data_IF_371336698797
#
_entry.id   IF_371336698797
#
_cell.length_a   1.000
_cell.length_b   1.000
_cell.length_c   1.000
_cell.angle_alpha   90.00
_cell.angle_beta   90.00
_cell.angle_gamma   90.00
#
_symmetry.space_group_name_H-M   'P 1'
#
loop_
_entity.id
_entity.type
_entity.pdbx_description
1 polymer ?
#
# COMPACT_ATOMS: atom_id res chain seq x y z
N UNK A 1 -71.56 -3.13 -5.09
CA UNK A 1 -71.60 -1.85 -4.94
C UNK A 1 -72.33 -1.33 -3.49
N UNK A 2 -71.84 -0.54 -2.96
CA UNK A 2 -72.86 0.57 -2.05
C UNK A 2 -71.26 1.17 -1.32
N UNK A 3 -71.52 3.07 -0.98
CA UNK A 3 -69.87 3.63 -0.99
C UNK A 3 -70.33 4.17 0.19
N UNK A 4 -69.10 4.98 0.09
CA UNK A 4 -68.57 6.08 1.10
C UNK A 4 -69.46 6.93 1.84
N UNK A 5 -68.92 7.47 2.99
CA UNK A 5 -69.67 8.59 3.56
C UNK A 5 -68.19 9.50 4.43
N UNK A 6 -68.42 10.44 4.23
CA UNK A 6 -67.37 11.87 4.89
C UNK A 6 -67.72 12.28 6.16
N UNK A 7 -66.58 12.35 6.90
CA UNK A 7 -66.76 13.11 8.29
C UNK A 7 -66.78 14.64 8.50
N UNK A 8 -67.69 15.52 9.41
CA UNK A 8 -67.72 16.77 9.14
C UNK A 8 -66.76 17.34 9.92
N UNK A 9 -66.14 18.71 9.54
CA UNK A 9 -65.67 19.70 10.51
C UNK A 9 -65.73 20.27 11.61
N UNK A 10 -65.33 20.23 12.89
CA UNK A 10 -65.32 21.69 13.37
C UNK A 10 -64.27 22.50 13.85
N UNK A 11 -64.11 23.69 13.77
CA UNK A 11 -62.98 24.49 13.45
C UNK A 11 -63.20 25.44 15.15
N UNK A 12 -62.32 25.21 15.31
CA UNK A 12 -61.95 26.80 16.65
C UNK A 12 -60.65 27.92 15.71
N UNK A 13 -60.54 28.81 15.97
CA UNK A 13 -59.38 29.60 15.68
C UNK A 13 -59.29 30.58 17.12
N UNK A 14 -58.20 30.93 17.91
CA UNK A 14 -57.60 32.11 17.10
C UNK A 14 -56.49 32.48 18.12
N UNK A 15 -55.50 33.30 18.76
CA UNK A 15 -55.11 34.22 17.36
C UNK A 15 -53.23 34.72 17.72
N UNK A 16 -52.44 35.62 16.95
CA UNK A 16 -51.07 36.14 17.04
C UNK A 16 -49.87 35.46 17.22
N UNK A 17 -48.92 35.90 17.17
CA UNK A 17 -47.88 37.22 16.27
C UNK A 17 -47.51 36.90 14.73
N UNK A 18 -47.05 38.49 14.19
CA UNK A 18 -46.64 38.67 13.10
C UNK A 18 -45.13 39.30 13.45
N UNK A 19 -43.65 39.02 13.40
CA UNK A 19 -42.51 40.06 12.84
C UNK A 19 -41.38 39.87 11.71
N UNK A 20 -40.94 40.59 11.22
CA UNK A 20 -40.10 40.47 10.08
C UNK A 20 -38.65 41.26 10.53
N UNK A 21 -37.67 41.11 9.05
CA UNK A 21 -37.51 40.54 7.87
C UNK A 21 -35.92 40.25 7.99
N UNK A 22 -35.05 39.58 7.41
CA UNK A 22 -33.96 39.47 6.35
C UNK A 22 -33.46 39.09 5.59
N UNK A 23 -32.74 38.90 4.44
CA UNK A 23 -32.79 37.53 3.08
C UNK A 23 -31.26 37.77 3.04
N UNK A 24 -30.60 36.73 2.80
CA UNK A 24 -29.46 36.54 2.20
C UNK A 24 -29.64 35.24 1.33
N UNK A 25 -29.18 35.38 0.04
CA UNK A 25 -28.74 33.45 -1.01
C UNK A 25 -27.28 33.05 -1.04
N UNK A 26 -27.44 31.80 -0.95
CA UNK A 26 -26.22 30.60 -2.02
C UNK A 26 -26.97 30.23 -2.20
N UNK A 27 -26.12 29.71 -3.62
CA UNK A 27 -25.75 29.38 -4.57
C UNK A 27 -25.38 27.85 -4.99
N UNK A 28 -25.56 26.42 -4.89
CA UNK A 28 -24.75 25.72 -5.30
C UNK A 28 -25.72 24.61 -6.26
N UNK A 29 -24.42 24.10 -7.41
CA UNK A 29 -25.38 23.43 -8.53
C UNK A 29 -24.53 22.14 -7.97
N UNK A 30 -25.82 20.85 -8.13
CA UNK A 30 -25.55 19.93 -8.71
C UNK A 30 -27.13 19.42 -9.51
N UNK A 31 -26.42 18.37 -10.69
CA UNK A 31 -27.06 18.15 -11.69
C UNK A 31 -28.87 18.30 -11.41
N UNK A 32 -29.35 19.05 -12.90
CA UNK A 32 -30.17 19.35 -13.47
C UNK A 32 -31.65 19.25 -12.77
N UNK A 33 -31.52 19.89 -11.30
CA UNK A 33 -32.78 20.47 -11.05
C UNK A 33 -33.00 21.96 -10.56
N UNK A 34 -34.26 22.68 -10.39
CA UNK A 34 -33.93 24.07 -10.71
C UNK A 34 -35.02 23.79 -8.85
N UNK A 35 -34.61 23.80 -7.77
CA UNK A 35 -35.18 23.87 -6.66
C UNK A 35 -35.46 25.49 -6.11
N UNK A 36 -35.96 25.92 -5.85
CA UNK A 36 -36.41 27.33 -5.48
C UNK A 36 -36.89 27.19 -3.97
N UNK A 37 -35.85 27.25 -2.59
CA UNK A 37 -36.09 26.75 -1.69
C UNK A 37 -36.25 27.97 -0.57
N UNK A 38 -37.25 28.60 -0.57
CA UNK A 38 -37.61 30.18 0.43
C UNK A 38 -37.61 29.25 2.04
N UNK A 39 -36.61 29.81 2.52
CA UNK A 39 -35.89 29.04 4.01
C UNK A 39 -37.07 29.67 4.74
N UNK A 40 -38.16 29.33 5.35
CA UNK A 40 -38.99 30.09 6.76
C UNK A 40 -38.77 28.49 7.86
N UNK A 41 -38.51 28.84 9.47
CA UNK A 41 -37.91 28.29 10.28
C UNK A 41 -38.85 26.65 10.10
N UNK A 42 -38.00 25.80 10.43
CA UNK A 42 -38.30 24.30 10.86
C UNK A 42 -39.62 24.31 11.80
N UNK A 43 -40.36 22.93 11.34
CA UNK A 43 -41.41 22.04 11.92
C UNK A 43 -40.39 21.03 11.40
N UNK A 44 -40.88 20.29 12.45
CA UNK A 44 -40.27 18.84 11.99
C UNK A 44 -41.32 18.12 11.08
N UNK A 45 -40.93 17.55 10.11
CA UNK A 45 -41.80 16.70 8.90
C UNK A 45 -41.12 15.16 9.52
N UNK A 46 -41.15 14.47 10.34
CA UNK A 46 -40.29 12.84 10.37
C UNK A 46 -40.90 12.09 8.45
N UNK A 47 -39.77 12.61 8.27
CA UNK A 47 -40.11 11.65 6.50
C UNK A 47 -39.38 10.26 7.35
N UNK A 48 -40.13 9.27 7.72
CA UNK A 48 -40.28 7.34 7.62
C UNK A 48 -39.46 6.94 6.09
N UNK A 49 -38.15 7.28 5.51
CA UNK A 49 -37.83 6.77 4.86
C UNK A 49 -37.93 5.02 4.90
N UNK A 50 -38.43 4.41 4.46
CA UNK A 50 -37.65 2.84 4.70
C UNK A 50 -37.37 2.50 3.31
N UNK A 51 -35.88 2.43 3.29
CA UNK A 51 -34.86 2.26 2.16
C UNK A 51 -34.98 0.51 2.40
N UNK A 52 -35.70 0.14 1.44
CA UNK A 52 -36.18 -1.67 0.76
C UNK A 52 -34.58 -1.91 0.12
N UNK A 53 -33.37 -2.45 1.15
CA UNK A 53 -32.02 -3.16 0.41
C UNK A 53 -33.00 -4.89 -0.09
N UNK A 54 -32.32 -5.67 -1.13
CA UNK A 54 -32.43 -6.63 -1.41
C UNK A 54 -31.93 -7.36 -0.58
N UNK A 55 -32.55 -8.63 0.02
CA UNK A 55 -32.27 -9.46 0.59
C UNK A 55 -30.27 -10.36 0.46
N UNK A 56 -29.39 -10.18 0.98
CA UNK A 56 -28.12 -10.88 1.25
C UNK A 56 -27.27 -10.07 1.82
N UNK A 57 -26.90 -9.60 2.81
CA UNK A 57 -26.19 -9.10 3.64
C UNK A 57 -25.89 -9.05 5.03
N UNK A 58 -25.15 -10.24 5.51
CA UNK A 58 -25.62 -10.24 6.69
C UNK A 58 -25.60 -8.96 8.00
N UNK A 59 -26.33 -9.59 9.15
CA UNK A 59 -26.10 -8.97 10.29
C UNK A 59 -25.17 -7.85 10.51
N UNK A 60 -25.29 -6.38 10.66
CA UNK A 60 -24.50 -5.49 11.13
C UNK A 60 -24.64 -5.18 12.70
N UNK A 61 -23.78 -5.81 13.58
CA UNK A 61 -24.28 -5.22 14.91
C UNK A 61 -23.62 -3.68 14.93
N UNK A 62 -24.85 -3.10 14.47
CA UNK A 62 -24.39 -1.34 14.48
C UNK A 62 -24.49 -0.74 16.17
N UNK A 63 -23.36 -0.39 16.66
CA UNK A 63 -23.15 0.05 18.06
C UNK A 63 -23.34 1.78 17.69
N UNK A 64 -24.52 2.42 17.81
CA UNK A 64 -24.75 3.39 17.66
C UNK A 64 -24.52 4.02 19.32
N UNK A 65 -23.70 5.11 19.39
CA UNK A 65 -23.55 5.90 21.08
C UNK A 65 -24.31 6.99 21.04
N UNK A 66 -25.14 6.96 22.11
CA UNK A 66 -25.95 8.59 21.98
C UNK A 66 -25.01 9.19 22.92
N UNK A 67 -24.25 10.40 22.61
CA UNK A 67 -23.98 11.22 23.19
C UNK A 67 -24.90 12.73 23.19
N UNK A 68 -25.18 12.89 24.05
CA UNK A 68 -26.21 14.19 24.70
C UNK A 68 -25.52 15.39 25.38
N UNK A 69 -25.58 16.67 24.93
CA UNK A 69 -26.08 17.76 24.92
C UNK A 69 -26.71 18.06 23.73
N UNK A 70 -28.05 18.96 23.51
CA UNK A 70 -28.56 19.62 23.20
C UNK A 70 -28.12 20.44 21.79
N UNK A 71 -27.73 19.85 20.98
CA UNK A 71 -28.23 20.53 19.61
C UNK A 71 -26.83 19.45 18.71
N UNK A 72 -28.19 19.65 17.77
CA UNK A 72 -28.19 18.50 15.94
C UNK A 72 -27.46 17.14 16.25
N UNK A 73 -28.26 16.10 15.85
CA UNK A 73 -28.30 15.09 16.49
C UNK A 73 -27.57 14.46 14.51
N UNK A 74 -26.30 14.92 14.69
CA UNK A 74 -25.55 13.77 13.57
C UNK A 74 -24.92 12.42 13.97
N UNK A 75 -26.05 11.95 13.25
CA UNK A 75 -25.38 10.13 13.48
C UNK A 75 -24.38 9.98 12.77
N UNK A 76 -23.03 9.65 13.61
CA UNK A 76 -21.82 9.17 13.39
C UNK A 76 -21.95 8.02 13.82
N UNK A 77 -22.50 7.00 12.55
CA UNK A 77 -22.23 5.26 12.95
C UNK A 77 -20.66 4.96 12.27
N UNK A 78 -19.63 5.33 13.14
CA UNK A 78 -18.03 4.49 13.30
C UNK A 78 -18.25 3.48 13.15
N UNK A 79 -17.77 2.98 12.15
CA UNK A 79 -17.65 1.32 11.76
C UNK A 79 -16.60 1.36 12.36
N UNK A 80 -16.28 0.37 13.93
CA UNK A 80 -15.18 0.10 14.33
C UNK A 80 -14.17 -1.12 13.52
N UNK A 81 -13.12 -0.82 13.59
CA UNK A 81 -12.38 -1.92 12.98
C UNK A 81 -12.20 -3.47 14.23
N UNK A 82 -12.29 -4.31 13.79
CA UNK A 82 -12.49 -5.11 14.87
C UNK A 82 -11.25 -6.48 14.24
N UNK A 83 -10.24 -6.85 14.13
CA UNK A 83 -9.31 -7.31 14.14
C UNK A 83 -9.68 -9.16 14.34
N UNK A 84 -10.45 -9.09 16.19
CA UNK A 84 -11.42 -10.34 16.30
C UNK A 84 -12.38 -11.03 15.50
N UNK A 85 -13.10 -10.09 14.83
CA UNK A 85 -14.43 -10.35 13.95
C UNK A 85 -13.08 -10.58 12.29
N UNK A 86 -12.19 -10.37 12.18
CA UNK A 86 -11.38 -10.47 10.90
C UNK A 86 -11.15 -11.34 10.47
N UNK A 87 -10.20 -11.91 11.90
CA UNK A 87 -9.59 -13.63 12.51
C UNK A 87 -10.63 -14.81 11.94
N UNK A 88 -11.36 -14.44 13.15
CA UNK A 88 -12.97 -15.20 12.76
C UNK A 88 -13.52 -15.61 11.71
N UNK A 89 -13.91 -14.21 10.80
CA UNK A 89 -14.06 -14.71 9.69
C UNK A 89 -13.47 -15.50 8.70
N UNK A 90 -12.10 -14.84 8.37
CA UNK A 90 -11.36 -15.26 7.54
C UNK A 90 -10.96 -17.18 7.72
N UNK A 91 -10.45 -17.31 9.08
CA UNK A 91 -10.11 -18.92 9.46
C UNK A 91 -11.31 -19.58 9.33
N UNK A 92 -12.58 -19.08 9.19
CA UNK A 92 -14.00 -19.67 9.00
C UNK A 92 -14.14 -20.16 7.65
N UNK A 93 -13.83 -19.64 6.77
CA UNK A 93 -14.06 -19.25 4.84
C UNK A 93 -13.05 -20.60 4.58
N UNK A 94 -12.36 -21.43 5.40
CA UNK A 94 -11.26 -22.70 4.50
C UNK A 94 -10.50 -21.87 3.83
N UNK A 95 -10.36 -20.39 4.18
CA UNK A 95 -9.02 -19.60 2.94
C UNK A 95 -7.53 -20.02 2.76
N UNK A 96 -6.72 -19.76 1.73
CA UNK A 96 -5.74 -20.24 1.46
C UNK A 96 -4.45 -19.88 2.11
N UNK A 97 -4.95 -18.56 3.03
CA UNK A 97 -3.84 -18.43 4.07
C UNK A 97 -4.85 -18.12 5.59
N UNK A 98 -3.98 -18.23 6.62
CA UNK A 98 -4.03 -18.16 7.67
C UNK A 98 -4.06 -16.95 8.59
N UNK A 99 -4.94 -16.13 9.20
CA UNK A 99 -5.14 -14.88 10.03
C UNK A 99 -4.91 -14.96 11.17
N UNK A 100 -4.40 -13.97 11.74
CA UNK A 100 -3.93 -13.75 13.33
C UNK A 100 -3.52 -12.52 13.66
N UNK A 101 -2.96 -12.66 14.88
CA UNK A 101 -2.21 -11.30 15.57
C UNK A 101 -1.16 -11.22 15.14
N UNK A 102 -0.38 -10.09 14.28
CA UNK A 102 0.57 -10.09 13.82
C UNK A 102 1.95 -9.52 15.16
N UNK A 103 3.08 -9.91 15.07
CA UNK A 103 3.67 -9.80 16.17
C UNK A 103 4.18 -8.17 16.18
N UNK A 104 4.00 -7.45 15.02
CA UNK A 104 4.05 -5.90 14.81
C UNK A 104 2.66 -4.93 14.75
N UNK A 105 2.74 -4.18 15.58
CA UNK A 105 1.46 -3.47 15.25
C UNK A 105 0.53 -2.90 13.99
N UNK A 106 -0.37 -3.18 14.49
CA UNK A 106 -1.66 -2.32 13.46
C UNK A 106 -1.19 -1.01 13.26
N UNK A 107 -1.17 -0.85 13.88
CA UNK A 107 -1.06 1.12 14.00
C UNK A 107 0.40 1.62 13.30
N UNK A 108 1.23 0.92 13.38
CA UNK A 108 2.30 0.37 13.00
C UNK A 108 2.26 0.49 10.90
N UNK A 109 1.70 -1.03 11.11
CA UNK A 109 1.33 -1.09 9.48
C UNK A 109 1.22 -0.09 8.74
N UNK A 110 -0.31 0.57 9.62
CA UNK A 110 -1.26 1.56 8.67
C UNK A 110 -0.15 3.02 8.24
N UNK A 111 0.46 3.33 9.18
CA UNK A 111 1.53 4.46 9.00
C UNK A 111 1.99 4.67 8.29
N UNK A 112 2.67 2.91 7.40
CA UNK A 112 3.25 2.98 6.77
C UNK A 112 2.97 2.82 5.24
N UNK A 113 1.28 3.19 4.99
CA UNK A 113 0.88 2.71 3.94
C UNK A 113 0.75 3.94 3.07
N UNK A 114 1.31 4.01 1.87
CA UNK A 114 0.60 5.21 1.32
C UNK A 114 -0.67 5.48 0.53
N UNK A 115 -1.31 6.19 0.72
CA UNK A 115 -2.52 6.37 0.79
C UNK A 115 -3.21 7.07 -0.57
N UNK A 116 -2.37 8.04 -0.87
CA UNK A 116 -2.87 8.66 -2.31
C UNK A 116 -1.91 7.49 -3.74
N UNK A 117 -3.44 7.70 -4.65
CA UNK A 117 -3.11 6.51 -5.47
C UNK A 117 -1.86 7.31 -6.67
N UNK A 118 -1.80 8.59 -6.67
CA UNK A 118 -1.23 9.43 -7.47
C UNK A 118 0.61 9.42 -7.39
N UNK A 119 0.68 9.88 -5.55
CA UNK A 119 1.88 9.48 -5.19
C UNK A 119 2.51 7.97 -6.16
N UNK A 120 1.83 7.19 -5.43
CA UNK A 120 1.81 5.65 -5.81
C UNK A 120 2.66 5.36 -7.57
N UNK A 121 1.70 6.18 -8.00
CA UNK A 121 1.76 5.99 -9.83
C UNK A 121 1.18 4.63 -10.16
N UNK A 122 0.44 4.18 -9.15
CA UNK A 122 -0.63 3.12 -9.53
C UNK A 122 -1.33 3.51 -11.36
N UNK A 123 -0.87 2.54 -12.01
CA UNK A 123 -1.66 2.70 -13.66
C UNK A 123 -1.91 1.28 -13.78
N UNK A 124 -3.20 1.59 -14.08
CA UNK A 124 -4.04 0.22 -14.77
C UNK A 124 -3.63 0.39 -16.30
N UNK A 125 -2.41 -0.37 -16.41
CA UNK A 125 -1.99 -0.39 -17.98
C UNK A 125 -2.62 -2.24 -17.89
N UNK A 126 -4.20 -1.82 -18.75
CA UNK A 126 -4.60 -2.84 -19.06
C UNK A 126 -3.61 -3.38 -20.58
N UNK A 127 -4.16 -5.22 -20.79
CA UNK A 127 -3.02 -5.80 -21.75
C UNK A 127 -2.49 -5.15 -23.10
N UNK A 128 -0.98 -4.23 -22.91
CA UNK A 128 -0.50 -3.21 -23.54
C UNK A 128 -0.28 -4.74 -24.36
N UNK A 129 -0.73 -4.37 -26.18
CA UNK A 129 0.20 -5.30 -27.26
C UNK A 129 1.54 -4.50 -27.43
N UNK A 130 2.78 -4.87 -26.68
CA UNK A 130 4.02 -4.74 -26.60
C UNK A 130 4.37 -5.63 -27.80
N UNK A 131 4.40 -5.09 -29.04
CA UNK A 131 5.57 -6.57 -30.18
C UNK A 131 6.90 -5.87 -30.05
N UNK A 132 7.45 -6.98 -29.07
CA UNK A 132 8.92 -7.39 -29.37
C UNK A 132 9.49 -8.94 -29.46
N UNK A 133 9.50 -8.98 -30.98
CA UNK A 133 10.38 -10.21 -30.77
C UNK A 133 11.66 -10.82 -29.49
N UNK A 134 11.13 -11.26 -28.68
CA UNK A 134 12.20 -11.85 -27.44
C UNK A 134 11.62 -12.91 -26.88
N UNK A 135 12.15 -13.99 -27.57
CA UNK A 135 12.02 -15.29 -26.88
C UNK A 135 9.91 -16.34 -27.47
N UNK A 136 10.17 -17.24 -27.79
CA UNK A 136 9.04 -18.00 -27.83
C UNK A 136 8.74 -18.70 -26.44
N UNK A 137 8.16 -18.55 -25.79
CA UNK A 137 7.43 -19.00 -24.14
C UNK A 137 7.78 -20.53 -24.23
N UNK A 138 7.95 -21.48 -25.19
CA UNK A 138 7.96 -23.05 -25.19
C UNK A 138 8.54 -23.44 -24.66
N UNK A 139 9.77 -22.91 -23.66
CA UNK A 139 10.59 -23.23 -22.95
C UNK A 139 10.77 -22.75 -21.49
N UNK A 140 9.88 -21.75 -21.13
CA UNK A 140 9.21 -21.74 -19.98
C UNK A 140 9.04 -22.79 -19.24
N UNK A 141 9.85 -23.89 -18.80
CA UNK A 141 9.60 -24.98 -17.98
C UNK A 141 8.65 -24.48 -17.03
N UNK A 142 7.75 -25.71 -17.06
CA UNK A 142 6.30 -25.19 -15.89
C UNK A 142 6.58 -25.49 -14.71
N UNK A 143 8.21 -24.59 -14.13
CA UNK A 143 8.48 -24.36 -13.23
C UNK A 143 7.78 -23.82 -11.78
N UNK A 144 6.98 -24.72 -11.09
CA UNK A 144 6.17 -24.80 -10.37
C UNK A 144 6.56 -24.28 -8.99
N UNK A 145 7.64 -23.91 -9.09
CA UNK A 145 9.00 -23.18 -7.89
C UNK A 145 10.14 -22.21 -8.25
N UNK A 146 10.32 -21.33 -8.04
CA UNK A 146 11.57 -20.30 -8.43
C UNK A 146 11.30 -19.59 -7.16
N UNK A 147 12.75 -19.52 -6.46
CA UNK A 147 13.27 -18.62 -5.55
C UNK A 147 14.93 -18.22 -5.93
N UNK A 148 14.73 -16.51 -5.97
CA UNK A 148 15.86 -15.72 -6.27
C UNK A 148 17.33 -16.11 -5.31
N UNK A 149 16.51 -16.32 -3.81
CA UNK A 149 17.56 -16.92 -3.05
C UNK A 149 18.22 -18.41 -3.02
N UNK A 150 17.77 -18.95 -3.61
CA UNK A 150 18.41 -20.44 -4.24
C UNK A 150 18.91 -20.22 -5.82
N UNK A 151 18.47 -19.34 -6.12
CA UNK A 151 19.16 -19.24 -7.63
C UNK A 151 20.47 -18.23 -7.97
N UNK A 152 20.96 -17.43 -6.81
CA UNK A 152 21.73 -16.32 -6.88
C UNK A 152 22.02 -16.56 -5.55
N UNK A 153 22.70 -17.87 -4.48
CA UNK A 153 22.89 -17.67 -3.07
C UNK A 153 24.50 -17.15 -2.50
N UNK A 154 24.99 -16.48 -3.62
CA UNK A 154 26.25 -15.35 -3.66
C UNK A 154 25.86 -13.89 -3.41
N UNK A 155 24.85 -13.85 -3.77
CA UNK A 155 24.01 -12.31 -3.81
C UNK A 155 23.40 -12.06 -2.31
N UNK A 156 23.94 -11.81 -1.38
CA UNK A 156 23.89 -11.53 -0.03
C UNK A 156 22.93 -10.14 0.07
N UNK A 157 22.16 -9.64 -0.52
CA UNK A 157 21.63 -8.80 -0.57
C UNK A 157 20.11 -9.07 -0.49
N UNK A 158 20.17 -10.09 -1.25
CA UNK A 158 18.57 -11.03 -1.74
C UNK A 158 17.64 -11.72 -0.79
N UNK A 159 17.94 -12.22 0.39
CA UNK A 159 17.42 -12.24 1.73
C UNK A 159 17.56 -11.47 2.94
N UNK A 160 18.20 -10.48 2.42
CA UNK A 160 17.60 -9.26 3.78
C UNK A 160 16.20 -9.10 3.36
N UNK A 161 15.63 -8.51 4.26
CA UNK A 161 14.34 -8.35 4.77
C UNK A 161 14.15 -6.64 5.70
N UNK A 162 13.97 -5.67 5.11
CA UNK A 162 14.20 -4.47 6.27
C UNK A 162 12.88 -4.33 7.08
N UNK A 163 13.11 -3.05 7.88
CA UNK A 163 12.01 -2.60 8.36
C UNK A 163 12.37 -0.83 8.15
N UNK A 164 11.09 -0.29 7.82
CA UNK A 164 11.16 1.09 6.94
C UNK A 164 10.82 1.80 8.46
N UNK A 165 9.96 1.54 9.23
CA UNK A 165 10.16 2.52 10.55
C UNK A 165 8.40 2.94 10.40
N UNK A 166 8.47 4.33 11.30
CA UNK A 166 7.34 5.06 11.20
C UNK A 166 7.58 6.10 10.27
N UNK A 167 7.70 5.61 8.60
CA UNK A 167 7.96 6.51 7.43
C UNK A 167 7.16 5.86 6.32
N UNK A 168 6.32 5.92 5.13
CA UNK A 168 5.83 5.60 4.09
C UNK A 168 7.04 5.42 2.95
N UNK A 169 8.02 4.69 3.56
CA UNK A 169 9.41 4.56 2.33
C UNK A 169 9.51 3.31 1.75
N UNK A 170 8.24 2.40 1.79
CA UNK A 170 8.39 1.28 1.14
C UNK A 170 8.38 1.38 -0.75
N UNK A 171 8.15 2.24 -1.15
CA UNK A 171 8.72 2.70 -2.37
C UNK A 171 9.71 2.58 -2.53
N UNK A 172 10.55 3.22 -1.56
CA UNK A 172 12.44 3.72 -1.79
C UNK A 172 12.79 1.90 -1.48
N UNK A 173 12.42 1.36 -0.62
CA UNK A 173 13.10 0.07 0.20
C UNK A 173 12.59 -1.12 -1.26
N UNK A 174 11.67 -1.09 -1.60
CA UNK A 174 11.57 -2.18 -2.60
C UNK A 174 11.77 -1.56 -3.97
N UNK A 175 12.58 -0.86 -4.03
CA UNK A 175 13.29 -0.08 -5.55
C UNK A 175 15.10 -0.12 -5.13
N UNK A 176 15.45 0.01 -3.89
CA UNK A 176 16.63 0.33 -3.89
C UNK A 176 17.32 -1.38 -3.63
N UNK A 177 16.79 -2.46 -2.78
CA UNK A 177 16.56 -3.88 -2.66
C UNK A 177 16.90 -4.55 -4.61
N UNK A 178 15.55 -4.30 -4.95
CA UNK A 178 15.87 -4.87 -6.23
C UNK A 178 16.73 -4.25 -7.39
N UNK A 179 17.30 -3.52 -7.20
CA UNK A 179 18.61 -2.58 -7.23
C UNK A 179 19.92 -3.02 -7.40
N UNK A 180 20.06 -3.58 -5.62
CA UNK A 180 21.18 -4.13 -4.97
C UNK A 180 21.19 -5.61 -5.59
N UNK A 181 20.37 -6.40 -5.68
CA UNK A 181 20.05 -7.58 -5.96
C UNK A 181 20.33 -7.82 -7.78
N UNK A 182 19.87 -6.95 -8.31
CA UNK A 182 20.24 -7.00 -9.66
C UNK A 182 21.76 -6.41 -10.03
N UNK A 183 22.47 -5.45 -9.17
CA UNK A 183 23.58 -5.41 -9.36
C UNK A 183 24.85 -6.94 -9.46
N UNK A 184 23.78 -7.53 -7.89
CA UNK A 184 24.83 -8.68 -8.00
C UNK A 184 24.55 -9.75 -8.91
N UNK A 185 23.24 -9.74 -9.25
CA UNK A 185 23.08 -10.95 -10.59
C UNK A 185 23.59 -10.84 -11.71
N UNK A 186 23.94 -9.28 -12.00
CA UNK A 186 23.70 -9.26 -13.49
C UNK A 186 25.29 -9.02 -13.75
N UNK A 187 26.42 -8.54 -12.49
CA UNK A 187 27.70 -8.66 -12.62
C UNK A 187 28.14 -9.97 -11.82
N UNK A 188 27.26 -11.17 -11.60
CA UNK A 188 27.68 -12.54 -11.72
C UNK A 188 28.43 -12.53 -10.73
N UNK A 189 28.11 -11.77 -9.43
CA UNK A 189 28.15 -11.52 -8.18
C UNK A 189 29.52 -10.51 -7.78
N UNK A 190 30.05 -9.75 -9.07
CA UNK A 190 31.04 -9.19 -8.73
C UNK A 190 30.91 -7.67 -7.94
N UNK A 191 29.86 -7.42 -8.29
CA UNK A 191 29.09 -6.65 -7.46
C UNK A 191 28.32 -6.50 -5.98
N UNK A 192 28.83 -7.12 -5.18
CA UNK A 192 27.99 -7.61 -4.21
C UNK A 192 27.95 -6.64 -3.22
N UNK A 193 26.71 -5.32 -2.82
CA UNK A 193 26.56 -4.05 -2.36
C UNK A 193 25.01 -4.02 -1.60
N UNK A 194 24.74 -3.52 -1.05
CA UNK A 194 23.23 -2.93 -0.68
C UNK A 194 23.53 -1.68 -0.97
N UNK A 195 22.30 -0.96 -1.78
CA UNK A 195 21.93 0.44 -2.43
C UNK A 195 21.22 1.37 -1.50
N UNK A 196 21.43 2.37 -0.88
CA UNK A 196 20.87 3.61 -0.40
C UNK A 196 19.27 3.83 -0.70
N UNK A 197 18.66 3.22 0.13
CA UNK A 197 16.96 3.31 0.39
C UNK A 197 16.70 4.70 0.95
N UNK A 198 17.98 5.65 1.40
CA UNK A 198 17.91 6.63 2.25
C UNK A 198 18.50 7.44 0.91
N UNK A 199 19.05 7.61 0.13
CA UNK A 199 19.50 8.42 -0.97
C UNK A 199 17.93 8.88 -1.74
N UNK A 200 17.12 7.62 -2.25
CA UNK A 200 15.82 7.55 -2.51
C UNK A 200 15.18 8.83 -1.98
N UNK A 201 14.91 8.07 -0.58
CA UNK A 201 13.99 8.51 0.09
C UNK A 201 13.68 10.05 0.78
N UNK A 202 15.69 10.77 0.42
CA UNK A 202 16.09 12.10 0.87
C UNK A 202 16.32 12.56 -0.19
N UNK A 203 16.68 12.42 -1.46
CA UNK A 203 17.28 13.13 -2.29
C UNK A 203 16.58 13.10 -4.05
N UNK A 204 15.39 12.30 -4.00
CA UNK A 204 15.02 11.59 -4.65
C UNK A 204 13.29 13.27 -5.35
N UNK A 205 14.04 14.27 -5.10
CA UNK A 205 13.28 15.34 -5.09
C UNK A 205 13.51 17.07 -6.37
N UNK A 206 12.12 17.77 -6.41
CA UNK A 206 12.13 18.25 -7.24
C UNK A 206 11.38 18.18 -8.69
N UNK A 207 11.77 18.68 -9.90
CA UNK A 207 11.31 18.73 -11.12
C UNK A 207 11.70 16.92 -11.37
N UNK A 208 11.89 16.42 -10.75
CA UNK A 208 12.10 14.69 -11.02
C UNK A 208 12.13 13.92 -10.27
N UNK A 209 11.37 14.69 -8.82
CA UNK A 209 10.76 14.07 -7.58
C UNK A 209 10.35 12.56 -7.60
N UNK A 210 10.81 11.97 -6.78
CA UNK A 210 9.86 10.32 -6.45
C UNK A 210 8.68 10.53 -5.54
N UNK A 211 7.94 11.72 -4.81
CA UNK A 211 7.14 11.64 -3.97
C UNK A 211 7.47 12.83 -2.97
N UNK A 212 6.69 12.49 -1.46
CA UNK A 212 6.96 13.02 -0.74
C UNK A 212 7.71 12.62 0.53
N UNK A 213 8.50 11.44 0.00
CA UNK A 213 9.81 10.80 0.97
C UNK A 213 8.67 10.11 1.84
N UNK A 214 8.96 10.57 3.48
CA UNK A 214 8.02 9.67 4.22
C UNK A 214 6.37 9.68 4.23
N UNK A 215 5.84 10.64 3.29
CA UNK A 215 4.70 10.51 2.98
C UNK A 215 3.76 10.01 1.63
N UNK A 216 4.93 9.04 1.31
CA UNK A 216 5.17 8.50 0.23
C UNK A 216 5.70 8.54 -1.35
N UNK A 217 5.68 7.76 -1.78
CA UNK A 217 6.14 8.09 -3.46
C UNK A 217 6.33 6.87 -4.34
N UNK A 218 6.59 6.84 -5.43
CA UNK A 218 6.36 6.54 -6.76
C UNK A 218 7.30 5.41 -7.04
N UNK A 219 7.54 4.04 -7.48
CA UNK A 219 8.38 2.82 -7.36
C UNK A 219 9.09 3.82 -8.70
N UNK A 220 8.50 3.67 -10.14
CA UNK A 220 9.10 4.34 -10.84
C UNK A 220 9.74 5.42 -11.44
N UNK A 221 9.43 6.24 -10.34
CA UNK A 221 10.09 7.57 -10.28
C UNK A 221 11.65 7.25 -9.61
N UNK A 222 11.42 5.97 -8.63
CA UNK A 222 12.91 5.55 -7.76
C UNK A 222 13.98 4.84 -8.66
N UNK A 223 12.91 4.31 -9.99
CA UNK A 223 13.61 3.46 -11.37
C UNK A 223 14.96 4.65 -11.80
N UNK A 224 13.73 5.46 -12.08
CA UNK A 224 14.09 6.48 -12.97
C UNK A 224 14.88 7.47 -12.64
N UNK A 225 15.02 7.80 -11.06
CA UNK A 225 16.27 8.40 -10.68
C UNK A 225 17.48 7.45 -10.46
N UNK A 226 17.68 6.11 -10.13
CA UNK A 226 18.72 5.46 -10.25
C UNK A 226 19.43 5.75 -11.64
N UNK A 227 18.67 5.35 -12.59
CA UNK A 227 19.25 5.71 -14.15
C UNK A 227 19.87 6.51 -14.29
N UNK A 228 19.64 8.21 -13.89
CA UNK A 228 19.64 9.07 -14.17
C UNK A 228 20.37 9.83 -13.02
N UNK A 229 20.85 9.62 -11.73
CA UNK A 229 21.43 10.00 -10.79
C UNK A 229 22.39 8.69 -10.10
N UNK A 230 21.79 7.90 -10.36
CA UNK A 230 22.75 6.37 -9.36
C UNK A 230 22.42 6.77 -7.90
N UNK A 231 22.59 5.51 -7.14
CA UNK A 231 21.87 5.45 -6.33
C UNK A 231 23.58 4.92 -4.96
N UNK A 232 24.33 5.73 -4.31
CA UNK A 232 25.43 5.16 -3.44
C UNK A 232 24.92 4.24 -2.57
N UNK A 233 25.76 3.45 -1.91
CA UNK A 233 25.73 2.10 -0.95
C UNK A 233 24.56 2.53 0.31
N UNK A 234 24.32 1.67 0.87
CA UNK A 234 23.37 2.52 2.36
C UNK A 234 22.48 1.04 2.70
N UNK A 235 23.03 0.86 3.63
CA UNK A 235 22.06 -0.55 4.65
C UNK A 235 20.64 0.19 5.63
N UNK A 236 20.83 -0.69 6.61
CA UNK A 236 19.63 -1.17 7.22
C UNK A 236 20.19 -0.10 8.33
N UNK A 237 19.56 0.89 9.38
CA UNK A 237 19.12 1.41 10.36
C UNK A 237 20.44 0.58 11.31
N UNK A 238 19.65 -0.51 11.49
CA UNK A 238 20.72 -1.58 12.47
C UNK A 238 22.38 -2.01 11.63
N UNK A 239 22.05 -2.19 10.43
CA UNK A 239 23.73 -2.39 9.50
C UNK A 239 24.44 -1.44 9.97
N UNK A 240 24.22 0.44 9.59
CA UNK A 240 24.88 0.84 9.89
C UNK A 240 25.73 1.69 8.30
N UNK A 241 25.71 0.30 7.58
CA UNK A 241 26.77 -0.17 6.52
C UNK A 241 26.37 0.97 5.31
N UNK A 242 27.51 0.79 4.77
CA UNK A 242 27.27 2.10 3.22
C UNK A 242 27.88 3.64 3.27
N UNK A 243 27.56 4.33 2.61
CA UNK A 243 28.07 5.66 2.64
C UNK A 243 26.43 6.81 3.06
N UNK A 244 25.20 6.05 2.71
CA UNK A 244 24.47 6.50 3.52
C UNK A 244 23.39 5.80 3.83
N UNK A 245 23.97 4.60 4.66
CA UNK A 245 22.60 3.91 5.54
C UNK A 245 21.16 4.46 6.05
N UNK A 246 20.39 3.98 6.36
CA UNK A 246 18.97 4.17 6.71
C UNK A 246 18.97 5.63 7.86
N UNK A 247 18.48 6.31 8.04
CA UNK A 247 18.67 7.21 9.39
C UNK A 247 17.65 7.14 10.06
N UNK A 248 16.39 6.61 9.84
CA UNK A 248 15.20 6.39 10.85
C UNK A 248 15.25 5.43 11.45
N UNK A 249 15.28 5.87 13.12
CA UNK A 249 15.30 4.50 13.97
C UNK A 249 13.94 3.68 14.15
N UNK A 250 13.97 2.44 14.20
CA UNK A 250 12.70 1.61 14.31
C UNK A 250 11.80 1.73 15.86
N UNK A 251 10.77 1.75 15.55
CA UNK A 251 9.56 1.56 16.47
C UNK A 251 8.59 0.33 16.44
N UNK A 252 8.03 0.66 17.90
CA UNK A 252 7.38 -0.71 17.82
C UNK A 252 7.33 -2.05 17.81
N UNK A 253 9.05 -2.28 18.23
CA UNK A 253 9.43 -3.53 17.41
C UNK A 253 10.74 -3.69 18.27
N UNK A 254 11.30 -5.12 18.39
CA UNK A 254 12.35 -5.63 19.38
C UNK A 254 13.59 -6.07 18.25
N UNK A 255 14.64 -5.69 18.38
CA UNK A 255 15.93 -6.23 17.56
C UNK A 255 16.99 -6.81 18.31
N UNK A 256 16.71 -8.43 18.42
CA UNK A 256 17.73 -9.04 19.63
C UNK A 256 16.87 -8.58 21.19
N UNK A 257 18.07 -7.91 21.87
CA UNK A 257 17.83 -7.80 23.11
C UNK A 257 16.85 -6.04 23.29
N UNK A 258 16.72 -5.52 22.14
CA UNK A 258 17.11 -4.07 22.25
C UNK A 258 14.78 -4.12 22.13
N UNK A 259 14.32 -3.03 23.16
CA UNK A 259 12.89 -2.71 22.43
C UNK A 259 13.29 -1.46 22.63
N UNK A 260 12.78 -1.30 20.99
CA UNK A 260 12.10 0.46 20.85
C UNK A 260 10.84 1.12 21.11
N UNK A 261 10.79 2.31 21.20
CA UNK A 261 10.22 2.49 21.93
C UNK A 261 8.72 2.42 20.69
N UNK A 262 7.48 2.95 21.65
CA UNK A 262 6.29 3.34 20.39
C UNK A 262 6.75 4.10 19.44
N UNK A 263 6.11 4.25 17.88
CA UNK A 263 6.01 5.03 16.99
C UNK A 263 5.13 6.36 17.62
N UNK A 264 5.62 7.11 16.65
CA UNK A 264 5.30 8.73 17.12
C UNK A 264 3.92 8.59 16.39
N UNK A 265 2.61 9.76 17.30
CA UNK A 265 1.22 10.15 16.75
C UNK A 265 1.37 10.94 15.68
N UNK A 266 2.59 11.39 14.89
CA UNK A 266 2.66 12.55 13.83
C UNK A 266 3.77 11.51 12.81
N UNK A 267 3.35 11.68 11.61
CA UNK A 267 4.24 11.49 10.67
C UNK A 267 5.63 12.02 10.52
N UNK A 268 6.87 11.09 10.64
CA UNK A 268 8.21 11.19 10.98
C UNK A 268 8.46 11.97 9.67
N UNK A 269 9.34 13.49 9.99
CA UNK A 269 10.00 14.15 8.90
C UNK A 269 10.51 13.50 7.92
N UNK A 270 10.46 13.29 6.81
CA UNK A 270 11.70 13.00 5.86
C UNK A 270 13.30 13.57 6.05
N UNK A 271 13.71 13.16 6.26
CA UNK A 271 15.14 13.57 6.84
C UNK A 271 15.75 14.20 5.26
N UNK A 272 16.62 14.90 5.74
CA UNK A 272 17.31 15.85 4.78
C UNK A 272 18.36 15.67 3.84
N UNK A 273 18.22 15.61 2.49
CA UNK A 273 19.16 14.94 1.13
C UNK A 273 20.71 15.88 2.18
N UNK A 274 21.26 14.69 2.80
CA UNK A 274 22.44 15.13 2.93
C UNK A 274 23.62 15.02 1.20
N UNK A 275 24.62 15.83 1.57
CA UNK A 275 25.57 16.34 0.14
C UNK A 275 26.88 15.13 0.10
N UNK A 276 27.01 14.57 1.37
CA UNK A 276 28.05 13.52 1.80
C UNK A 276 27.60 12.17 2.25
N UNK A 277 28.72 11.37 2.10
CA UNK A 277 28.17 10.24 2.73
C UNK A 277 28.76 10.50 4.38
N UNK A 278 27.94 9.45 5.28
CA UNK A 278 28.40 9.65 6.57
C UNK A 278 29.87 9.60 6.86
N UNK A 279 30.17 10.36 8.37
CA UNK A 279 31.40 10.63 8.96
C UNK A 279 32.44 9.21 8.67
N UNK A 280 33.35 9.14 8.46
CA UNK A 280 33.95 8.04 8.32
C UNK A 280 34.28 7.01 7.37
N UNK A 281 33.11 7.26 6.25
CA UNK A 281 33.27 6.30 5.01
C UNK A 281 34.02 7.18 4.23
N UNK A 282 35.18 6.01 3.25
CA UNK A 282 36.26 6.11 2.93
C UNK A 282 36.27 6.50 1.49
N UNK A 283 34.95 6.46 1.06
CA UNK A 283 34.54 6.56 -0.51
C UNK A 283 33.58 8.19 -0.57
N UNK A 284 34.38 9.30 -1.20
CA UNK A 284 33.48 10.54 -1.81
C UNK A 284 31.93 10.10 -2.07
N UNK A 285 30.85 10.35 -1.86
CA UNK A 285 29.29 10.07 -2.54
C UNK A 285 29.05 10.11 -3.72
N UNK A 286 30.04 10.86 -4.85
CA UNK A 286 29.55 10.55 -5.85
C UNK A 286 30.51 9.28 -6.74
N UNK A 287 31.54 9.29 -6.10
CA UNK A 287 32.31 7.96 -6.81
C UNK A 287 31.93 6.57 -6.21
N UNK A 288 30.93 6.64 -4.90
CA UNK A 288 29.93 5.56 -5.01
C UNK A 288 28.99 5.01 -5.34
N UNK A 289 28.45 5.76 -6.19
CA UNK A 289 27.38 5.60 -6.95
C UNK A 289 27.27 4.53 -7.87
N UNK A 290 26.36 4.07 -7.88
CA UNK A 290 26.04 2.59 -9.29
C UNK A 290 24.69 3.69 -10.02
N UNK A 291 24.54 3.14 -10.92
CA UNK A 291 23.79 3.58 -11.67
C UNK A 291 22.86 2.61 -12.82
N UNK A 292 21.48 2.61 -12.92
CA UNK A 292 20.88 1.71 -14.08
C UNK A 292 21.28 2.20 -15.27
N UNK A 293 21.03 1.24 -16.08
CA UNK A 293 20.98 1.87 -17.69
C UNK A 293 19.41 1.82 -18.31
N UNK A 294 18.30 0.84 -17.92
CA UNK A 294 16.83 0.80 -18.23
C UNK A 294 16.32 1.08 -17.17
N UNK A 295 14.74 1.43 -17.47
CA UNK A 295 13.34 1.50 -16.70
C UNK A 295 12.61 1.24 -17.04
N UNK A 296 12.09 -0.27 -16.79
CA UNK A 296 10.83 -1.14 -17.52
C UNK A 296 9.80 -0.87 -16.81
N UNK A 297 8.58 -1.05 -17.02
CA UNK A 297 7.45 -1.06 -16.41
C UNK A 297 6.53 -2.55 -17.05
N UNK A 298 6.53 -3.14 -16.29
CA UNK A 298 6.33 -4.98 -17.07
C UNK A 298 4.72 -5.04 -16.93
N UNK A 299 4.63 -5.31 -18.59
CA UNK A 299 2.64 -5.60 -18.74
C UNK A 299 2.25 -6.42 -17.73
N UNK A 300 0.76 -6.39 -17.00
CA UNK A 300 0.03 -7.04 -16.45
C UNK A 300 0.16 -8.56 -17.17
N UNK A 301 0.56 -9.07 -17.09
CA UNK A 301 1.43 -10.87 -17.76
C UNK A 301 2.37 -11.60 -16.96
N UNK A 302 1.35 -12.11 -16.24
CA UNK A 302 2.27 -13.35 -15.46
C UNK A 302 3.62 -14.15 -16.35
N UNK A 303 3.88 -13.78 -17.52
CA UNK A 303 4.92 -14.62 -18.06
C UNK A 303 5.85 -13.82 -18.20
N UNK A 304 5.74 -12.53 -18.12
CA UNK A 304 6.62 -11.77 -18.92
C UNK A 304 7.03 -11.32 -17.10
N UNK A 305 6.38 -11.08 -16.03
CA UNK A 305 7.21 -10.95 -14.75
C UNK A 305 7.83 -12.08 -14.30
N UNK A 306 7.74 -13.38 -15.18
CA UNK A 306 8.84 -14.39 -14.23
C UNK A 306 9.49 -14.90 -15.36
N UNK A 307 9.62 -14.45 -16.42
CA UNK A 307 10.77 -13.97 -17.35
C UNK A 307 11.85 -13.22 -16.59
N UNK A 308 11.03 -12.00 -16.67
CA UNK A 308 12.43 -10.53 -16.10
C UNK A 308 13.07 -11.30 -14.68
N UNK A 309 12.00 -11.59 -13.60
CA UNK A 309 12.71 -12.63 -12.64
C UNK A 309 13.40 -13.19 -12.40
N UNK A 310 13.11 -14.34 -13.35
CA UNK A 310 14.33 -15.82 -13.07
C UNK A 310 15.23 -15.05 -14.42
N UNK A 311 15.69 -14.02 -15.21
CA UNK A 311 16.57 -14.01 -16.03
C UNK A 311 17.68 -13.02 -15.23
N UNK A 312 17.17 -11.81 -15.11
CA UNK A 312 17.43 -10.61 -14.24
C UNK A 312 17.23 -10.77 -12.89
N UNK A 313 16.46 -11.13 -12.08
CA UNK A 313 16.63 -10.76 -10.63
C UNK A 313 15.18 -10.38 -10.15
N UNK A 314 15.12 -10.31 -8.39
CA UNK A 314 13.95 -9.54 -8.20
C UNK A 314 13.48 -7.93 -8.80
N UNK A 315 12.31 -7.69 -8.78
CA UNK A 315 11.75 -6.59 -9.40
C UNK A 315 10.47 -5.81 -8.12
N UNK A 316 10.41 -4.74 -8.20
CA UNK A 316 9.49 -3.67 -7.15
C UNK A 316 8.09 -4.05 -8.13
N UNK A 317 7.30 -4.40 -7.00
CA UNK A 317 5.81 -4.57 -7.46
C UNK A 317 4.98 -3.31 -6.29
N UNK A 318 3.93 -3.07 -6.92
CA UNK A 318 2.87 -2.10 -5.65
C UNK A 318 1.68 -2.87 -5.55
N UNK A 319 1.02 -3.36 -4.20
CA UNK A 319 -0.32 -3.96 -4.05
C UNK A 319 -1.13 -3.07 -3.19
N UNK A 320 -2.89 -3.10 -3.31
CA UNK A 320 -3.20 -2.49 -2.70
C UNK A 320 -3.33 -2.97 -1.35
N UNK A 321 -3.48 -2.75 -0.16
CA UNK A 321 -3.52 -3.18 1.18
C UNK A 321 -4.97 -3.04 2.13
N UNK A 322 -5.48 -3.86 2.37
CA UNK A 322 -7.32 -4.10 2.67
C UNK A 322 -6.62 -4.61 4.47
N UNK A 323 -7.95 -4.09 5.20
CA UNK A 323 -8.24 -4.44 6.62
C UNK A 323 -7.77 -5.93 6.67
N UNK A 324 -8.38 -6.91 6.07
CA UNK A 324 -7.55 -8.15 6.35
C UNK A 324 -6.07 -8.66 6.02
N UNK A 325 -5.70 -8.15 5.36
CA UNK A 325 -3.83 -8.11 4.84
C UNK A 325 -3.22 -7.66 6.20
N UNK A 326 -3.88 -6.90 7.40
CA UNK A 326 -2.95 -6.43 8.64
C UNK A 326 -3.06 -7.34 9.67
N UNK A 327 -3.79 -8.76 9.04
CA UNK A 327 -3.75 -9.59 9.63
C UNK A 327 -3.18 -11.13 9.49
N UNK A 328 -2.76 -10.87 8.21
CA UNK A 328 -1.88 -12.24 7.49
C UNK A 328 -0.78 -12.63 8.39
N UNK A 329 -0.44 -13.95 8.43
CA UNK A 329 0.47 -14.79 9.55
C UNK A 329 0.97 -15.60 8.14
N UNK A 330 0.73 -16.76 7.95
CA UNK A 330 1.15 -17.48 6.92
C UNK A 330 0.01 -18.11 5.64
N UNK A 331 0.43 -19.00 4.86
CA UNK A 331 -0.04 -19.32 3.62
C UNK A 331 -0.30 -18.26 2.27
N UNK A 332 -1.46 -18.55 1.42
CA UNK A 332 -0.86 -17.83 0.04
C UNK A 332 -2.55 -16.53 0.46
N UNK A 333 -2.15 -15.68 0.54
CA UNK A 333 -2.96 -14.42 0.37
C UNK A 333 -3.74 -14.05 -0.74
N UNK A 334 -4.77 -13.87 -0.42
CA UNK A 334 -6.26 -13.57 -1.30
C UNK A 334 -6.93 -12.50 -0.46
N UNK A 335 -7.51 -11.46 -1.00
CA UNK A 335 -8.35 -10.36 -0.18
C UNK A 335 -10.03 -10.74 0.45
N UNK A 336 -10.08 -11.06 1.00
CA UNK A 336 -11.90 -12.00 1.79
C UNK A 336 -12.18 -10.99 2.35
N UNK A 337 -12.32 -9.56 2.84
CA UNK A 337 -13.32 -8.93 3.65
C UNK A 337 -12.31 -7.46 4.39
N UNK A 338 -13.00 -6.72 4.49
CA UNK A 338 -12.52 -4.96 5.37
C UNK A 338 -12.39 -4.20 4.04
N UNK A 339 -11.82 -3.25 4.65
CA UNK A 339 -11.64 -1.87 3.70
C UNK A 339 -10.22 -1.81 2.99
N UNK A 340 -10.27 -1.29 1.62
CA UNK A 340 -8.91 -0.79 1.54
C UNK A 340 -8.37 0.24 2.41
N UNK A 341 -7.08 0.20 2.98
CA UNK A 341 -6.40 0.56 4.07
C UNK A 341 -5.08 1.88 3.12
N UNK A 342 -4.35 1.42 1.62
CA UNK A 342 -4.20 1.85 1.17
C UNK A 342 -3.05 1.38 0.32
N UNK A 343 -1.32 1.62 -0.02
CA UNK A 343 -0.86 0.93 -0.72
C UNK A 343 0.29 0.46 -0.46
N UNK A 344 1.36 -0.41 -0.70
CA UNK A 344 2.65 -0.76 -0.22
C UNK A 344 3.26 -2.00 -1.43
N UNK A 345 4.51 -0.80 -1.35
CA UNK A 345 5.77 -1.90 -2.67
C UNK A 345 6.11 -2.57 -1.45
N UNK A 346 6.26 -3.81 -2.36
CA UNK A 346 7.31 -4.94 -1.97
C UNK A 346 8.09 -5.16 -3.77
N UNK A 347 8.87 -6.49 -2.93
CA UNK A 347 9.60 -7.24 -3.52
C UNK A 347 9.29 -8.56 -4.22
N UNK A 348 9.10 -8.91 -5.56
CA UNK A 348 8.64 -10.51 -5.81
C UNK A 348 10.26 -10.67 -5.92
N UNK A 349 10.30 -12.22 -5.14
CA UNK A 349 11.39 -12.78 -5.09
C UNK A 349 11.68 -14.11 -6.13
N UNK A 350 9.88 -14.62 -6.20
CA UNK A 350 9.78 -15.45 -7.30
C UNK A 350 8.42 -16.18 -7.06
N UNK A 351 8.16 -17.55 -7.08
CA UNK A 351 6.91 -17.73 -7.48
C UNK A 351 6.83 -19.48 -7.17
N UNK A 352 5.52 -19.93 -6.67
CA UNK A 352 5.45 -21.45 -6.57
C UNK A 352 4.03 -22.26 -6.83
N UNK A 353 3.78 -22.92 -6.44
CA UNK A 353 2.46 -23.91 -6.16
C UNK A 353 2.59 -24.59 -5.26
N UNK A 354 1.70 -24.63 -4.20
CA UNK A 354 0.90 -25.15 -2.76
C UNK A 354 0.17 -25.95 -3.20
N UNK A 355 -0.63 -27.02 -3.18
CA UNK A 355 -1.62 -27.85 -3.07
C UNK A 355 -2.24 -27.66 -4.47
N UNK A 356 -1.92 -27.19 -5.70
CA UNK A 356 -2.35 -26.68 -7.13
C UNK A 356 -2.65 -25.30 -7.05
N UNK A 357 -2.15 -24.90 -6.18
CA UNK A 357 -2.85 -23.25 -5.76
C UNK A 357 -1.70 -22.25 -6.12
N UNK A 358 -1.15 -21.58 -7.52
CA UNK A 358 -0.33 -20.56 -7.75
C UNK A 358 0.04 -19.52 -6.99
N UNK A 359 1.52 -18.95 -6.44
CA UNK A 359 1.30 -18.05 -5.74
C UNK A 359 2.74 -17.16 -6.04
N UNK A 360 2.94 -15.98 -5.93
CA UNK A 360 4.40 -15.02 -5.37
C UNK A 360 4.95 -15.57 -4.43
N UNK A 361 5.80 -15.21 -4.62
CA UNK A 361 6.69 -15.11 -3.29
C UNK A 361 7.09 -13.77 -3.04
N UNK A 362 7.19 -12.91 -2.19
CA UNK A 362 7.58 -11.44 -2.07
C UNK A 362 7.97 -11.32 -0.54
N UNK A 363 8.77 -9.97 -0.43
CA UNK A 363 9.75 -9.40 0.49
C UNK A 363 8.86 -8.21 0.90
N UNK A 364 7.83 -8.42 2.16
CA UNK A 364 7.61 -7.33 2.88
C UNK A 364 8.92 -6.80 3.50
N UNK A 365 8.39 -4.59 3.88
CA UNK A 365 10.13 -4.05 4.26
C UNK A 365 9.53 -3.53 5.65
N UNK A 366 8.46 -4.49 6.95
CA UNK A 366 8.06 -4.37 7.89
C UNK A 366 8.70 -5.25 8.62
N UNK A 367 10.00 -5.45 8.64
CA UNK A 367 11.31 -6.44 9.26
C UNK A 367 10.78 -8.18 9.31
N UNK A 368 11.44 -8.72 10.05
CA UNK A 368 11.27 -10.27 10.02
C UNK A 368 10.72 -10.83 11.34
N UNK A 369 9.77 -9.98 12.06
CA UNK A 369 8.79 -10.45 13.06
C UNK A 369 7.52 -10.64 12.01
N UNK A 370 7.03 -10.03 11.31
CA UNK A 370 6.10 -9.84 10.56
C UNK A 370 6.07 -11.11 9.08
N UNK A 371 4.79 -11.75 9.32
CA UNK A 371 4.44 -13.08 8.30
C UNK A 371 5.20 -14.55 8.46
N UNK A 372 6.26 -14.13 7.12
CA UNK A 372 6.88 -15.39 7.30
C UNK A 372 8.03 -15.60 6.89
N UNK A 373 8.43 -14.84 7.97
CA UNK A 373 10.13 -14.09 8.81
C UNK A 373 9.89 -12.92 7.65
N UNK A 374 9.19 -12.07 7.31
CA UNK A 374 9.49 -10.64 6.65
C UNK A 374 8.82 -10.69 5.18
N UNK A 375 8.31 -12.53 5.13
CA UNK A 375 8.35 -12.69 3.63
C UNK A 375 6.77 -13.29 3.92
N UNK A 376 5.93 -13.10 2.55
CA UNK A 376 4.75 -13.63 2.32
C UNK A 376 4.08 -14.40 1.24
N UNK A 377 3.52 -15.18 0.92
CA UNK A 377 2.90 -15.31 -0.51
C UNK A 377 1.69 -14.87 -1.34
N UNK A 378 0.99 -14.34 -2.39
CA UNK A 378 -0.38 -14.01 -3.01
C UNK A 378 -0.59 -14.62 -3.95
N UNK A 379 -1.78 -14.58 -3.97
CA UNK A 379 -2.41 -15.15 -5.06
C UNK A 379 -1.89 -14.78 -6.18
N UNK A 380 -1.31 -15.92 -7.36
CA UNK A 380 -0.84 -15.36 -9.30
C UNK A 380 -1.44 -15.66 -9.72
N UNK A 381 -1.67 -14.89 -10.95
CA UNK A 381 -2.55 -15.06 -12.78
C UNK A 381 -3.65 -14.43 -12.64
N UNK A 382 -4.19 -13.63 -11.48
CA UNK A 382 -5.07 -13.30 -11.41
C UNK A 382 -5.18 -11.44 -11.20
N UNK A 383 -4.15 -10.97 -10.68
CA UNK A 383 -3.80 -9.45 -10.80
C UNK A 383 -4.14 -9.32 -9.09
N UNK A 384 -4.18 -10.01 -8.31
CA UNK A 384 -4.79 -10.38 -7.14
C UNK A 384 -4.10 -8.80 -6.05
N UNK A 385 -4.82 -8.22 -5.85
CA UNK A 385 -5.13 -6.68 -5.07
C UNK A 385 -3.96 -6.12 -6.23
N UNK A 386 -4.24 -5.32 -7.40
CA UNK A 386 -3.33 -5.06 -8.34
C UNK A 386 -1.52 -5.31 -8.68
N UNK A 387 -1.46 -6.37 -8.30
CA UNK A 387 0.01 -6.68 -7.92
C UNK A 387 0.62 -6.50 -9.10
N UNK A 388 0.25 -7.36 -9.98
CA UNK A 388 0.77 -7.95 -11.42
C UNK A 388 0.67 -6.37 -12.64
N UNK A 389 -0.15 -5.64 -12.21
CA UNK A 389 -0.10 -4.57 -12.83
C UNK A 389 1.02 -3.53 -12.86
N UNK A 390 1.27 -3.40 -11.49
CA UNK A 390 2.15 -2.50 -11.16
C UNK A 390 3.57 -2.99 -10.67
N UNK A 391 3.88 -4.17 -11.89
CA UNK A 391 5.76 -4.57 -11.43
C UNK A 391 6.36 -3.39 -12.08
N UNK A 392 7.53 -3.50 -11.45
CA UNK A 392 8.69 -1.93 -12.40
C UNK A 392 9.87 -3.06 -12.31
N UNK A 393 10.59 -2.89 -13.18
CA UNK A 393 12.21 -3.43 -13.25
C UNK A 393 13.53 -2.69 -13.77
N UNK A 394 14.55 -2.51 -14.59
CA UNK A 394 15.54 -1.88 -15.05
C UNK A 394 16.85 -2.62 -14.57
N UNK A 395 17.43 -2.89 -15.66
CA UNK A 395 18.88 -3.33 -15.50
C UNK A 395 20.05 -2.39 -14.90
N UNK A 396 21.14 -2.71 -14.54
CA UNK A 396 22.23 -2.15 -13.68
C UNK A 396 23.55 -1.85 -15.03
N UNK A 397 23.98 -0.90 -14.53
CA UNK A 397 25.48 -0.40 -15.16
C UNK A 397 26.34 -0.96 -14.43
N UNK A 398 27.27 -2.29 -15.08
CA UNK A 398 28.69 -2.87 -14.95
C UNK A 398 29.52 -2.12 -15.10
N UNK A 399 30.10 -1.45 -16.13
CA UNK A 399 31.06 -0.32 -15.68
C UNK A 399 30.81 0.95 -16.86
#
# INVERSE_FOLDING_TARGET
MIPYGEPRFHTIMVPYRVLCYHIVNVLLWYHKVRLWCTVKRIYTMTLKLILWYPHDSMDHGTECYTIVPYSLLTHHCTITYDSTKIINYVNSQKSLWTAGNPKISKDYMLKTLTTDPETVGFRNLGPTFYSKNIFSPENLDDSNFFDARERWPECSSIPIINDISDCKSSWAFSAAESMSDRLCINSGGMINTVLSAQELLSCCTGVFSCGEGCAGGNVFKAWQYWQKHGLPTGGSYESQFGCKPYSISPCDTVIGNITFPGCLNSTVQTPSCEKKCKSGYPVELDKDRHYGVSVDQLPNRQIEIQSDVMLNGPISATMEVYDDFLQYTTGIYVHLTGNKQGHLSVRILGWGMYEGVPYWLLANSWGKQWGENGTFRVLRGVNECGLEANCVSGMPRLG
#
